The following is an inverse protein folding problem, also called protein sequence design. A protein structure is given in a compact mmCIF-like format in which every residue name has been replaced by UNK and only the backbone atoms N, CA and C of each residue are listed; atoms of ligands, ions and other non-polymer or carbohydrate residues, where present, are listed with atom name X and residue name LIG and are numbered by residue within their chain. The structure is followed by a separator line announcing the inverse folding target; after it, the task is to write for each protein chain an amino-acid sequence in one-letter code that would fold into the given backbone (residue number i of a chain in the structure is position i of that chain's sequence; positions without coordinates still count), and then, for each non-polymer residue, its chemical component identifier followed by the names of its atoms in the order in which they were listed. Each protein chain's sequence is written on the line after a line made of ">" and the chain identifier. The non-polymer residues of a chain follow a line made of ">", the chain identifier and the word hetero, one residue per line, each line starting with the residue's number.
data_IF_701935933950
#
_entry.id   IF_701935933950
#
_cell.length_a   1.000
_cell.length_b   1.000
_cell.length_c   1.000
_cell.angle_alpha   90.00
_cell.angle_beta   90.00
_cell.angle_gamma   90.00
#
_symmetry.space_group_name_H-M   'P 1'
#
loop_
_entity.id
_entity.type
_entity.pdbx_description
1 polymer ?
#
# COMPACT_ATOMS: atom_id res chain seq x y z
N UNK A 1 25.58 5.41 15.81
CA UNK A 1 24.54 5.25 15.37
C UNK A 1 24.42 4.44 14.27
N UNK A 2 23.45 3.53 14.19
CA UNK A 2 22.84 2.52 12.85
C UNK A 2 22.20 3.44 12.12
N UNK A 3 22.56 3.72 11.21
CA UNK A 3 21.06 4.20 9.69
C UNK A 3 20.23 3.11 9.52
N UNK A 4 19.19 3.31 10.25
CA UNK A 4 17.97 2.06 9.47
C UNK A 4 17.96 2.29 7.75
N UNK A 5 18.21 1.37 7.31
CA UNK A 5 18.29 1.45 6.05
C UNK A 5 16.87 1.04 5.81
N UNK A 6 15.96 2.15 5.27
CA UNK A 6 14.41 1.75 4.88
C UNK A 6 14.38 0.36 3.53
N UNK A 7 13.69 -0.60 4.13
CA UNK A 7 13.80 -1.94 3.07
C UNK A 7 13.00 -1.00 1.85
N UNK A 8 12.03 -0.53 2.18
CA UNK A 8 11.23 0.12 0.94
C UNK A 8 11.71 1.20 -0.30
N UNK A 9 11.45 0.64 -1.49
CA UNK A 9 12.71 2.12 -2.15
C UNK A 9 11.98 3.40 -2.15
N UNK A 10 12.63 4.10 -2.31
CA UNK A 10 12.10 5.39 -2.49
C UNK A 10 10.73 5.78 -3.26
N UNK A 11 10.13 6.74 -2.85
CA UNK A 11 8.28 7.09 -4.00
C UNK A 11 9.01 7.45 -4.55
N UNK A 12 9.89 8.33 -5.27
CA UNK A 12 10.38 8.57 -7.04
C UNK A 12 11.11 7.54 -7.48
N UNK A 13 11.05 5.91 -6.86
CA UNK A 13 12.21 4.94 -7.46
C UNK A 13 12.26 4.90 -9.03
N UNK A 14 13.21 4.72 -9.68
CA UNK A 14 13.20 4.97 -11.38
C UNK A 14 13.89 3.84 -11.92
N UNK A 15 13.90 2.88 -11.38
CA UNK A 15 14.54 1.53 -12.20
C UNK A 15 13.57 1.16 -12.76
N UNK A 16 12.13 1.04 -12.71
CA UNK A 16 11.20 0.23 -13.65
C UNK A 16 10.79 1.45 -14.75
N UNK A 17 11.63 1.68 -15.97
CA UNK A 17 11.31 3.16 -17.20
C UNK A 17 9.92 2.35 -17.12
N UNK A 18 9.40 1.45 -17.85
CA UNK A 18 7.97 1.29 -17.62
C UNK A 18 6.68 1.63 -17.20
N UNK A 19 7.57 1.61 -15.93
CA UNK A 19 6.28 1.69 -14.44
C UNK A 19 6.59 3.29 -14.32
N UNK A 20 7.08 3.29 -14.37
CA UNK A 20 7.81 5.58 -14.09
C UNK A 20 6.91 6.08 -15.40
N UNK A 21 7.00 5.82 -16.75
CA UNK A 21 6.05 6.35 -17.67
C UNK A 21 4.42 6.12 -17.39
N UNK A 22 4.07 4.33 -17.10
CA UNK A 22 2.74 4.32 -16.46
C UNK A 22 2.50 5.15 -15.00
N UNK A 23 3.21 5.31 -14.06
CA UNK A 23 2.68 6.44 -13.14
C UNK A 23 2.45 8.17 -13.86
N UNK A 24 3.72 8.43 -14.63
CA UNK A 24 3.61 10.30 -14.93
C UNK A 24 2.44 9.71 -15.69
N UNK A 25 1.87 9.17 -16.96
CA UNK A 25 0.60 8.80 -17.18
C UNK A 25 -0.97 9.41 -16.64
N UNK A 26 -0.56 8.40 -15.23
CA UNK A 26 -1.81 8.68 -14.00
C UNK A 26 -1.83 9.64 -13.00
N UNK A 27 -0.56 10.04 -13.20
CA UNK A 27 -0.66 11.12 -12.32
C UNK A 27 -0.98 12.88 -13.18
N UNK A 28 -0.69 12.59 -14.64
CA UNK A 28 -1.41 13.57 -15.73
C UNK A 28 -2.85 13.55 -15.60
N UNK A 29 -3.59 12.24 -15.35
CA UNK A 29 -4.95 12.41 -15.10
C UNK A 29 -5.23 12.52 -13.77
N UNK A 30 -4.61 12.34 -12.53
CA UNK A 30 -5.29 12.14 -11.34
C UNK A 30 -3.76 12.84 -10.48
N UNK A 31 -3.71 13.92 -10.47
CA UNK A 31 -2.39 14.85 -9.93
C UNK A 31 -2.21 14.90 -8.88
N UNK A 32 -3.68 14.64 -7.77
CA UNK A 32 -3.94 14.23 -6.43
C UNK A 32 -3.92 12.94 -5.42
N UNK A 33 -3.41 11.69 -6.54
CA UNK A 33 -3.18 10.63 -6.09
C UNK A 33 -1.85 10.23 -6.20
N UNK A 34 -1.27 9.41 -4.91
CA UNK A 34 -0.04 9.17 -4.84
C UNK A 34 1.00 8.93 -5.35
N UNK A 35 0.75 8.30 -6.88
CA UNK A 35 1.30 7.70 -8.01
C UNK A 35 2.94 7.51 -7.89
N UNK A 36 2.98 6.70 -7.01
CA UNK A 36 4.61 6.21 -6.57
C UNK A 36 4.40 5.01 -5.88
N UNK A 37 5.91 4.70 -5.85
CA UNK A 37 6.61 3.37 -4.96
C UNK A 37 5.53 3.37 -3.38
N UNK A 38 4.81 2.25 -3.90
CA UNK A 38 3.81 1.96 -2.47
C UNK A 38 4.59 1.45 -1.30
N UNK A 39 4.81 2.38 -0.37
CA UNK A 39 6.04 1.64 0.74
C UNK A 39 5.02 0.48 1.58
N UNK A 40 5.76 -0.20 2.64
CA UNK A 40 4.79 -1.51 3.21
C UNK A 40 4.31 -0.76 4.79
N UNK A 41 3.44 -1.82 4.74
CA UNK A 41 2.52 -1.40 5.35
C UNK A 41 2.14 -2.59 6.57
N UNK A 42 2.27 -2.52 7.96
CA UNK A 42 2.59 -3.25 9.17
C UNK A 42 3.80 -3.27 9.91
N UNK A 43 4.16 -3.50 11.05
CA UNK A 43 5.28 -3.99 11.48
C UNK A 43 5.96 -4.50 10.96
N UNK A 44 7.65 -4.09 11.08
CA UNK A 44 9.04 -4.28 10.64
C UNK A 44 9.09 -6.12 11.32
N UNK A 45 8.72 -6.10 12.29
CA UNK A 45 8.58 -7.37 13.38
C UNK A 45 8.05 -8.17 13.20
N UNK A 46 6.83 -8.18 12.37
CA UNK A 46 5.58 -8.95 11.93
C UNK A 46 5.85 -10.84 11.50
N UNK A 47 5.64 -11.35 12.13
CA UNK A 47 6.01 -13.12 11.73
C UNK A 47 5.25 -13.06 10.50
N UNK A 48 3.81 -12.91 10.30
CA UNK A 48 3.42 -12.82 9.14
C UNK A 48 3.60 -11.74 8.21
N UNK A 49 4.20 -12.35 6.74
CA UNK A 49 4.13 -11.38 5.64
C UNK A 49 3.47 -11.62 4.82
N UNK A 50 2.32 -10.82 3.98
CA UNK A 50 1.27 -10.66 3.00
C UNK A 50 2.05 -10.34 1.87
N UNK A 51 2.61 -10.75 0.76
CA UNK A 51 3.02 -10.35 -0.18
C UNK A 51 1.90 -10.17 -1.52
N UNK A 52 1.46 -9.28 -2.44
CA UNK A 52 1.02 -8.62 -3.19
C UNK A 52 1.79 -8.84 -4.69
N UNK A 53 0.55 -8.46 -6.10
CA UNK A 53 1.30 -8.75 -6.73
C UNK A 53 2.18 -7.08 -7.03
N UNK A 54 1.05 -6.05 -7.55
CA UNK A 54 1.08 -4.83 -8.01
C UNK A 54 0.25 -4.36 -6.91
N UNK A 55 0.59 -2.86 -7.48
CA UNK A 55 -0.27 -1.65 -6.39
C UNK A 55 -1.13 -1.04 -8.05
N UNK A 56 -3.09 -1.95 -7.42
CA UNK A 56 -3.93 -1.22 -8.31
C UNK A 56 -3.93 -0.11 -8.64
N UNK A 57 -4.11 0.61 -9.98
CA UNK A 57 -4.31 1.36 -10.26
C UNK A 57 -5.18 2.47 -9.39
N UNK A 58 -6.83 2.40 -9.06
CA UNK A 58 -7.50 3.02 -7.82
C UNK A 58 -7.04 2.94 -6.60
N UNK A 59 -6.78 1.36 -6.07
CA UNK A 59 -6.39 0.99 -5.07
C UNK A 59 -4.86 1.90 -4.15
N UNK A 60 -4.21 1.06 -4.22
CA UNK A 60 -2.74 1.36 -3.49
C UNK A 60 -1.97 2.58 -4.48
N UNK A 61 -2.05 2.88 -5.95
CA UNK A 61 -1.45 3.42 -6.45
C UNK A 61 -2.27 5.18 -6.17
N UNK A 62 -4.03 5.27 -5.81
CA UNK A 62 -4.16 6.58 -5.35
C UNK A 62 -3.94 6.38 -4.16
N UNK A 63 -4.19 5.36 -2.73
CA UNK A 63 -3.96 5.59 -1.38
C UNK A 63 -2.74 5.33 -0.96
N UNK A 64 -2.03 4.73 -1.62
CA UNK A 64 -0.48 4.56 -0.82
C UNK A 64 -0.24 3.93 0.04
N UNK A 65 -1.47 2.96 0.61
CA UNK A 65 -1.35 1.66 1.63
C UNK A 65 -2.36 0.47 0.41
N UNK A 66 -0.86 -0.83 0.86
CA UNK A 66 -1.00 -1.83 -0.16
C UNK A 66 -2.55 -2.44 0.31
N UNK A 67 -3.40 -3.11 -0.41
CA UNK A 67 -5.01 -3.47 -0.43
C UNK A 67 -5.14 -2.27 -0.52
N UNK A 68 -5.50 -0.96 -0.28
CA UNK A 68 -6.21 -0.22 0.13
C UNK A 68 -6.93 0.78 -1.03
N UNK A 69 -8.63 0.89 -0.78
CA UNK A 69 -9.11 1.59 -1.84
C UNK A 69 -9.73 1.09 -3.20
N UNK A 70 -9.41 -0.46 -3.29
CA UNK A 70 -9.82 -1.46 -4.44
C UNK A 70 -10.31 -2.60 -3.50
N UNK A 71 -11.64 -3.62 -4.17
CA UNK A 71 -12.20 -4.73 -3.97
C UNK A 71 -11.13 -6.14 -3.39
N UNK A 72 -9.84 -6.05 -3.95
CA UNK A 72 -8.75 -6.52 -2.68
C UNK A 72 -8.87 -6.28 -1.45
N UNK A 73 -8.67 -5.28 -0.71
CA UNK A 73 -8.76 -4.94 0.35
C UNK A 73 -9.61 -5.50 1.58
N UNK A 74 -11.53 -5.47 0.57
CA UNK A 74 -12.62 -5.75 1.54
C UNK A 74 -12.01 -7.22 1.86
N UNK A 75 -11.80 -8.38 0.46
CA UNK A 75 -11.80 -9.30 1.25
C UNK A 75 -10.64 -9.52 1.70
N UNK A 76 -9.54 -9.26 2.15
CA UNK A 76 -8.13 -9.16 2.67
C UNK A 76 -8.16 -8.69 4.00
N UNK A 77 -8.57 -7.38 4.38
CA UNK A 77 -9.22 -7.03 5.70
C UNK A 77 -10.21 -7.40 5.97
N UNK A 78 -11.28 -8.04 5.98
CA UNK A 78 -12.10 -8.49 6.46
C UNK A 78 -12.01 -10.08 7.01
N UNK A 79 -10.75 -10.95 6.36
CA UNK A 79 -10.31 -12.16 6.67
C UNK A 79 -9.43 -11.80 7.28
N UNK A 80 -8.34 -10.91 7.44
CA UNK A 80 -7.56 -10.27 8.87
C UNK A 80 -8.15 -10.15 10.01
N UNK A 81 -9.47 -9.50 10.24
CA UNK A 81 -10.40 -8.75 11.02
C UNK A 81 -10.60 -10.44 11.28
N UNK A 82 -11.62 -11.04 10.71
CA UNK A 82 -12.02 -12.48 10.95
C UNK A 82 -11.33 -13.61 11.87
N UNK A 83 -9.86 -13.52 11.45
CA UNK A 83 -8.85 -14.24 12.54
C UNK A 83 -8.00 -13.71 13.21
N UNK A 84 -8.20 -12.70 13.38
CA UNK A 84 -7.82 -11.57 14.60
C UNK A 84 -6.48 -11.15 14.45
N UNK A 85 -6.20 -10.88 13.26
CA UNK A 85 -4.54 -9.78 12.69
C UNK A 85 -5.15 -8.50 12.35
N UNK A 86 -6.31 -8.17 12.51
CA UNK A 86 -6.51 -6.65 12.67
C UNK A 86 -7.46 -6.16 13.35
N UNK A 87 -7.40 -4.95 13.44
CA UNK A 87 -7.95 -4.11 14.79
C UNK A 87 -8.85 -3.32 14.00
N UNK A 88 -10.26 -2.47 14.78
CA UNK A 88 -10.87 -1.71 14.07
C UNK A 88 -11.83 -1.85 12.55
N UNK A 89 -11.93 -0.92 12.46
CA UNK A 89 -12.99 -0.97 10.74
C UNK A 89 -12.26 -0.37 9.94
N UNK A 90 -11.76 -1.22 8.82
CA UNK A 90 -11.56 -1.32 7.29
C UNK A 90 -12.51 0.11 6.67
N UNK A 91 -12.39 0.90 5.86
CA UNK A 91 -13.41 1.70 5.38
C UNK A 91 -12.48 2.53 4.27
N UNK A 92 -11.77 1.46 3.45
CA UNK A 92 -11.19 1.68 1.80
C UNK A 92 -10.63 3.12 2.05
N UNK A 93 -10.57 3.62 3.15
CA UNK A 93 -9.64 5.18 3.38
C UNK A 93 -8.46 5.04 3.92
N UNK A 94 -7.36 5.83 4.13
CA UNK A 94 -5.95 5.84 4.49
C UNK A 94 -6.52 5.86 6.00
N UNK A 95 -6.74 7.32 6.45
CA UNK A 95 -7.34 7.55 7.42
C UNK A 95 -8.73 6.87 8.34
N UNK A 96 -9.02 5.29 8.27
CA UNK A 96 -9.98 4.16 8.54
C UNK A 96 -9.00 4.10 10.12
N UNK A 97 -10.03 2.88 10.20
CA UNK A 97 -9.69 2.88 12.13
C UNK A 97 -8.76 1.58 11.36
N UNK A 98 -8.23 1.09 10.87
CA UNK A 98 -8.12 -0.36 10.29
C UNK A 98 -5.96 -0.24 10.58
N UNK A 99 -6.01 -1.42 11.83
CA UNK A 99 -4.33 -1.67 12.56
C UNK A 99 -3.95 -2.81 12.59
N UNK A 100 -3.06 -3.14 12.01
CA UNK A 100 -3.02 -4.99 11.81
C UNK A 100 -1.62 -4.95 13.36
N UNK A 101 -2.30 -6.01 13.84
CA UNK A 101 -1.89 -6.91 15.01
C UNK A 101 -0.66 -7.39 15.11
#
# INVERSE_FOLDING_TARGET
>A
MQQATTTDPPTDCDLCPRLVDYRRELRTKKPDWFNGAVPSFGAHDAWLLIVGLAPGATGANRTARPFTGDYAGDLLYQTLAAYGFSKGVYDRRVDDGLELV
#
